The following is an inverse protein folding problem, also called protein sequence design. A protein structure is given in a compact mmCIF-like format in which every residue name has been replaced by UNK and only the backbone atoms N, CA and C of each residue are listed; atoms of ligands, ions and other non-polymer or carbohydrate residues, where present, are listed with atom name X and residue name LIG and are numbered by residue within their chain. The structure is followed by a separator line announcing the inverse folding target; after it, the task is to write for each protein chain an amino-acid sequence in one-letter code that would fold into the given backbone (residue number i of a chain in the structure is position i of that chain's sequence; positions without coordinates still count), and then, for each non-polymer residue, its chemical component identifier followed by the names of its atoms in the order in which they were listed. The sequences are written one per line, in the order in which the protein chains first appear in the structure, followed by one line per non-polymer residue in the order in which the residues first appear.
data_IF_447722588411
#
_entry.id   IF_447722588411
#
_cell.length_a   1.000
_cell.length_b   1.000
_cell.length_c   1.000
_cell.angle_alpha   90.00
_cell.angle_beta   90.00
_cell.angle_gamma   90.00
#
_symmetry.space_group_name_H-M   'P 1'
#
loop_
_entity.id
_entity.type
_entity.pdbx_description
1 polymer ?
#
# COMPACT_ATOMS: atom_id res chain seq x y z
N UNK A 1 13.39 -10.41 0.09
CA UNK A 1 12.31 -9.82 1.17
C UNK A 1 12.72 -8.15 0.90
N UNK A 2 12.02 -7.28 -0.30
CA UNK A 2 12.67 -5.95 -0.54
C UNK A 2 11.58 -5.01 -0.32
N UNK A 3 12.50 -3.52 -0.04
CA UNK A 3 11.95 -2.36 0.49
C UNK A 3 11.54 -1.71 -0.92
N UNK A 4 9.98 -1.26 -0.73
CA UNK A 4 9.20 -0.19 -1.63
C UNK A 4 8.98 1.27 -1.29
N UNK A 5 9.35 1.71 -2.15
CA UNK A 5 8.97 3.56 -1.85
C UNK A 5 7.48 3.61 -2.92
N UNK A 6 6.83 4.09 -2.74
CA UNK A 6 5.24 4.38 -3.33
C UNK A 6 5.65 6.16 -4.17
N UNK A 7 5.86 6.41 -5.22
CA UNK A 7 5.66 7.40 -6.30
C UNK A 7 4.68 7.86 -6.45
N UNK A 8 4.21 9.53 -6.54
CA UNK A 8 2.66 9.48 -7.52
C UNK A 8 3.35 10.80 -8.44
N UNK A 9 2.84 10.50 -9.65
CA UNK A 9 3.38 11.30 -10.90
C UNK A 9 2.11 12.19 -11.34
N UNK A 10 1.94 13.28 -11.25
CA UNK A 10 1.20 14.17 -11.91
C UNK A 10 1.69 14.44 -13.15
N UNK A 11 1.21 14.51 -14.35
CA UNK A 11 1.68 14.85 -15.51
C UNK A 11 0.62 15.81 -16.33
N UNK A 12 1.71 16.55 -16.68
CA UNK A 12 0.12 17.54 -17.82
C UNK A 12 0.73 16.98 -19.10
N UNK A 13 -0.37 16.48 -19.71
CA UNK A 13 -0.86 15.57 -20.67
C UNK A 13 -1.00 16.83 -21.81
N UNK A 14 -0.03 16.64 -23.08
CA UNK A 14 -0.30 17.32 -24.42
C UNK A 14 -1.59 17.57 -25.05
N UNK A 15 -2.50 18.41 -25.51
CA UNK A 15 -3.55 18.01 -26.03
C UNK A 15 -2.97 17.28 -27.80
N UNK A 16 -3.93 16.22 -27.75
CA UNK A 16 -3.45 15.29 -29.20
C UNK A 16 -2.53 14.25 -28.64
N UNK A 17 -1.58 14.57 -27.53
CA UNK A 17 -0.93 13.28 -27.08
C UNK A 17 -1.27 12.05 -26.84
N UNK A 18 -0.73 10.83 -27.50
CA UNK A 18 -0.75 9.25 -27.09
C UNK A 18 -0.35 9.05 -25.87
N UNK A 19 -0.53 8.00 -25.22
CA UNK A 19 -0.52 7.17 -24.01
C UNK A 19 0.97 7.68 -23.44
N UNK A 20 0.94 7.83 -22.16
CA UNK A 20 2.65 7.95 -21.97
C UNK A 20 3.54 6.78 -21.99
N UNK A 21 4.53 6.50 -22.61
CA UNK A 21 5.31 5.34 -22.49
C UNK A 21 6.70 5.30 -21.50
N UNK A 22 6.86 6.62 -21.59
CA UNK A 22 8.26 7.58 -21.07
C UNK A 22 8.03 8.48 -19.86
N UNK A 23 7.81 8.67 -18.99
CA UNK A 23 7.81 9.37 -17.75
C UNK A 23 8.84 10.93 -18.19
N UNK A 24 10.04 10.53 -18.37
CA UNK A 24 10.60 11.24 -18.94
C UNK A 24 11.25 12.80 -19.77
N UNK A 25 10.25 12.09 -20.62
CA UNK A 25 9.84 13.19 -22.01
C UNK A 25 8.75 13.87 -21.62
N UNK A 26 7.99 13.61 -20.20
CA UNK A 26 6.63 14.14 -20.25
C UNK A 26 7.06 15.46 -19.02
N UNK A 27 6.38 16.36 -19.23
CA UNK A 27 6.29 17.95 -17.89
C UNK A 27 5.41 17.04 -17.21
N UNK A 28 5.92 16.68 -15.91
CA UNK A 28 5.51 16.18 -14.82
C UNK A 28 6.09 16.37 -13.29
N UNK A 29 5.39 16.18 -12.04
CA UNK A 29 5.59 16.98 -10.78
C UNK A 29 5.93 15.39 -9.85
N UNK A 30 6.62 14.99 -9.50
CA UNK A 30 6.88 13.58 -8.50
C UNK A 30 6.85 14.29 -7.21
N UNK A 31 5.95 13.84 -6.21
CA UNK A 31 5.16 13.09 -4.95
C UNK A 31 5.68 12.23 -4.40
N UNK A 32 6.95 12.14 -2.95
CA UNK A 32 7.17 11.17 -2.43
C UNK A 32 6.78 11.14 -0.98
N UNK A 33 6.10 10.72 -0.31
CA UNK A 33 5.70 9.60 0.87
C UNK A 33 6.40 8.95 2.11
N UNK A 34 7.28 9.39 2.74
CA UNK A 34 8.38 8.77 3.24
C UNK A 34 7.66 7.73 4.22
N UNK A 35 6.14 8.12 4.59
CA UNK A 35 5.19 7.30 5.65
C UNK A 35 4.76 6.03 4.72
N UNK A 36 4.97 6.13 3.30
CA UNK A 36 4.22 5.06 2.54
C UNK A 36 5.19 3.52 2.19
N UNK A 37 6.51 3.97 3.02
CA UNK A 37 7.64 2.80 1.99
C UNK A 37 7.18 1.45 3.13
N UNK A 38 7.16 0.74 2.62
CA UNK A 38 6.66 -0.95 2.69
C UNK A 38 7.54 -2.22 2.20
N UNK A 39 7.67 -3.86 2.53
CA UNK A 39 8.35 -4.24 2.45
C UNK A 39 7.08 -5.28 1.61
N UNK A 40 7.50 -5.60 0.48
CA UNK A 40 6.79 -6.60 -0.41
C UNK A 40 7.12 -8.25 0.23
N UNK A 41 5.89 -9.06 0.55
CA UNK A 41 6.10 -10.03 1.53
C UNK A 41 4.58 -11.04 0.72
N UNK A 42 4.98 -12.39 0.81
CA UNK A 42 3.92 -13.06 -0.01
C UNK A 42 3.14 -13.60 1.74
N UNK A 43 3.38 -13.58 2.59
CA UNK A 43 2.41 -13.23 4.16
C UNK A 43 2.92 -12.71 5.02
N UNK A 44 2.18 -11.97 5.97
CA UNK A 44 2.69 -11.73 7.00
C UNK A 44 3.80 -11.95 7.93
N UNK A 45 4.84 -11.78 8.60
CA UNK A 45 5.27 -11.88 9.23
C UNK A 45 5.44 -10.94 10.71
N UNK A 46 4.97 -10.01 10.80
CA UNK A 46 4.44 -9.22 11.79
C UNK A 46 2.92 -9.59 12.23
N UNK A 47 2.65 -9.71 13.66
CA UNK A 47 1.33 -10.08 13.92
C UNK A 47 0.90 -8.91 14.00
N UNK A 48 1.68 -7.73 14.56
CA UNK A 48 0.86 -6.38 14.83
C UNK A 48 0.38 -5.93 13.72
N UNK A 49 1.28 -5.79 12.35
CA UNK A 49 0.40 -5.84 11.58
C UNK A 49 -0.56 -6.29 10.57
N UNK A 50 -0.37 -7.80 11.17
CA UNK A 50 -1.78 -8.85 10.46
C UNK A 50 -3.28 -7.74 11.32
N UNK A 51 -2.68 -7.69 12.94
CA UNK A 51 -3.90 -7.47 13.85
C UNK A 51 -3.92 -5.83 13.29
N UNK A 52 -3.32 -5.17 13.20
CA UNK A 52 -3.87 -3.76 12.12
C UNK A 52 -4.53 -4.01 11.52
N UNK A 53 -4.44 -4.63 10.00
CA UNK A 53 -4.94 -4.60 8.79
C UNK A 53 -6.03 -5.56 9.11
N UNK A 54 -6.10 -6.29 9.96
CA UNK A 54 -7.77 -7.12 10.00
C UNK A 54 -8.34 -5.70 10.52
N UNK A 55 -8.14 -5.07 11.66
CA UNK A 55 -9.23 -3.83 12.58
C UNK A 55 -9.38 -2.50 10.93
N UNK A 56 -8.15 -2.25 10.57
CA UNK A 56 -8.61 -1.71 9.56
C UNK A 56 -9.27 -1.73 8.04
N UNK A 57 -8.85 -2.87 7.75
CA UNK A 57 -9.65 -2.66 6.54
C UNK A 57 -11.11 -3.95 6.70
N UNK A 58 -12.14 -3.35 5.86
CA UNK A 58 -13.28 -2.96 5.50
C UNK A 58 -14.01 -4.79 5.20
N UNK A 59 -12.79 -5.36 4.14
CA UNK A 59 -12.95 -6.95 3.29
C UNK A 59 -12.25 -7.93 4.26
N UNK A 60 -11.82 -7.06 5.64
CA UNK A 60 -11.33 -8.55 6.29
C UNK A 60 -11.70 -8.76 7.82
N UNK A 61 -12.96 -7.91 7.93
CA UNK A 61 -14.37 -8.27 9.13
C UNK A 61 -14.44 -9.24 9.55
N UNK A 62 -14.74 -10.24 8.88
CA UNK A 62 -14.57 -12.03 9.54
C UNK A 62 -13.49 -12.48 10.46
N UNK A 63 -12.86 -11.69 9.96
CA UNK A 63 -11.25 -12.28 10.94
C UNK A 63 -11.14 -11.38 12.16
N UNK A 64 -12.16 -9.96 12.34
CA UNK A 64 -11.79 -9.22 13.81
C UNK A 64 -12.27 -10.37 15.20
N UNK A 65 -13.58 -11.32 15.34
CA UNK A 65 -14.40 -11.70 15.90
C UNK A 65 -13.43 -12.86 16.49
N UNK A 66 -12.45 -13.37 15.87
CA UNK A 66 -11.57 -14.81 15.62
C UNK A 66 -10.55 -14.52 17.01
N UNK A 67 -10.37 -13.20 16.55
CA UNK A 67 -8.80 -12.46 17.24
C UNK A 67 -9.44 -12.77 19.36
N UNK A 68 -11.04 -12.47 19.17
CA UNK A 68 -11.38 -12.21 20.76
C UNK A 68 -11.07 -13.31 21.51
N UNK A 69 -11.55 -14.49 20.74
CA UNK A 69 -11.75 -15.92 21.44
C UNK A 69 -10.68 -16.02 22.05
N UNK A 70 -9.34 -15.92 21.13
CA UNK A 70 -8.08 -16.30 21.95
C UNK A 70 -7.59 -15.25 23.13
N UNK A 71 -7.85 -14.51 23.29
CA UNK A 71 -7.60 -13.46 24.85
C UNK A 71 -8.56 -14.23 26.06
N UNK A 72 -9.53 -15.43 26.36
CA UNK A 72 -10.11 -15.77 26.61
C UNK A 72 -9.62 -17.15 26.81
N UNK A 73 -8.51 -17.72 26.40
CA UNK A 73 -7.84 -18.90 26.86
C UNK A 73 -6.22 -18.54 27.68
N UNK A 74 -6.23 -17.73 28.30
CA UNK A 74 -5.23 -17.34 29.19
C UNK A 74 -5.70 -16.89 30.49
#
# INVERSE_FOLDING_TARGET
MHRYQPRIHLVKVREGGGPITDLSREQHRTFVFPETVFTAVTAYQNQLITKLKIDSNPFAKGFRDSSRLTDFDR
#
